data_IF_138064848000
#
_entry.id   IF_138064848000
#
_cell.length_a   1.000
_cell.length_b   1.000
_cell.length_c   1.000
_cell.angle_alpha   90.00
_cell.angle_beta   90.00
_cell.angle_gamma   90.00
#
_symmetry.space_group_name_H-M   'P 1'
#
loop_
_entity.id
_entity.type
_entity.pdbx_description
1 polymer ?
2 polymer ?
#
loop_
_entity_poly.entity_id
_entity_poly.type
_entity_poly.pdbx_seq_one_letter_code
_entity_poly.pdbx_strand_id
1 'polyribonucleotide' 'GGAUUGUUACUGCUACGGCAGGCAAAACC' ?
#
# COMPACT_ATOMS: atom_id res chain seq x y z
N UNK B 1 -4.53 -2.52 -16.99
CA UNK B 1 -4.53 -2.45 -15.49
C UNK B 1 -5.96 -2.25 -14.96
N UNK B 2 -6.11 -2.25 -13.67
CA UNK B 2 -7.46 -2.05 -13.05
C UNK B 2 -7.33 -1.78 -11.55
N UNK B 3 -8.23 -1.03 -10.99
CA UNK B 3 -8.16 -0.72 -9.54
C UNK B 3 -8.80 -1.86 -8.74
N UNK B 4 -8.00 -2.65 -8.08
CA UNK B 4 -8.55 -3.79 -7.27
C UNK B 4 -9.12 -3.25 -5.95
N UNK B 5 -8.48 -2.29 -5.36
CA UNK B 5 -8.99 -1.71 -4.07
C UNK B 5 -8.47 -0.28 -3.89
N UNK B 6 -8.97 0.40 -2.89
CA UNK B 6 -8.51 1.80 -2.64
C UNK B 6 -8.42 2.03 -1.11
N UNK B 7 -7.32 2.56 -0.66
CA UNK B 7 -7.15 2.79 0.80
C UNK B 7 -7.36 4.29 1.11
N UNK B 8 -7.04 5.14 0.18
CA UNK B 8 -7.19 6.61 0.38
C UNK B 8 -7.06 7.34 -0.96
N UNK B 9 -7.46 8.58 -1.01
CA UNK B 9 -7.39 9.37 -2.29
C UNK B 9 -6.00 9.33 -2.96
N UNK B 10 -4.96 8.91 -2.28
CA UNK B 10 -3.61 8.90 -2.92
C UNK B 10 -3.09 7.48 -3.18
N UNK B 11 -3.56 6.49 -2.47
CA UNK B 11 -3.03 5.11 -2.72
C UNK B 11 -4.17 4.12 -3.01
N UNK B 12 -3.92 3.20 -3.91
CA UNK B 12 -4.95 2.17 -4.27
C UNK B 12 -4.27 0.84 -4.60
N UNK B 13 -5.00 -0.24 -4.59
CA UNK B 13 -4.41 -1.57 -4.91
C UNK B 13 -4.73 -1.94 -6.37
N UNK B 14 -3.97 -2.85 -6.95
CA UNK B 14 -4.22 -3.25 -8.37
C UNK B 14 -3.56 -4.62 -8.65
N UNK B 15 -4.16 -5.41 -9.50
CA UNK B 15 -3.58 -6.75 -9.84
C UNK B 15 -3.03 -6.70 -11.28
N UNK B 16 -1.88 -7.27 -11.49
CA UNK B 16 -1.28 -7.27 -12.86
C UNK B 16 -1.50 -8.62 -13.55
N UNK B 17 -0.77 -8.87 -14.61
CA UNK B 17 -0.93 -10.17 -15.35
C UNK B 17 -0.33 -11.34 -14.56
N UNK B 18 0.56 -11.06 -13.64
CA UNK B 18 1.19 -12.16 -12.84
C UNK B 18 0.20 -12.72 -11.80
N UNK B 19 -0.88 -12.01 -11.54
CA UNK B 19 -1.88 -12.50 -10.55
C UNK B 19 -1.45 -12.08 -9.12
N UNK B 20 -0.62 -11.08 -9.01
CA UNK B 20 -0.17 -10.61 -7.67
C UNK B 20 -0.84 -9.28 -7.33
N UNK B 21 -0.88 -8.92 -6.07
CA UNK B 21 -1.51 -7.63 -5.70
C UNK B 21 -0.44 -6.55 -5.56
N UNK B 22 -0.67 -5.42 -6.16
CA UNK B 22 0.33 -4.31 -6.09
C UNK B 22 -0.37 -3.02 -5.62
N UNK B 23 0.32 -2.16 -4.94
CA UNK B 23 -0.32 -0.90 -4.47
C UNK B 23 0.27 0.28 -5.25
N UNK B 24 -0.57 1.19 -5.68
CA UNK B 24 -0.07 2.36 -6.45
C UNK B 24 -0.30 3.66 -5.68
N UNK B 25 0.76 4.26 -5.21
CA UNK B 25 0.63 5.54 -4.46
C UNK B 25 0.71 6.71 -5.44
N UNK B 26 0.02 7.76 -5.15
CA UNK B 26 0.03 8.96 -6.05
C UNK B 26 -0.64 10.10 -5.30
N UNK B 27 -0.74 11.25 -5.91
CA UNK B 27 -1.39 12.39 -5.19
C UNK B 27 -2.85 12.54 -5.67
N UNK B 28 -3.79 12.33 -4.78
CA UNK B 28 -5.24 12.48 -5.13
C UNK B 28 -5.59 11.70 -6.40
N UNK B 29 -4.99 10.54 -6.61
CA UNK B 29 -5.33 9.74 -7.82
C UNK B 29 -6.55 8.84 -7.55
N UNK B 30 -6.81 8.53 -6.31
CA UNK B 30 -7.98 7.67 -5.95
C UNK B 30 -9.20 8.53 -5.64
N UNK B 31 -9.05 9.83 -5.53
CA UNK B 31 -10.23 10.68 -5.23
C UNK B 31 -11.30 10.52 -6.30
N UNK B 32 -12.55 10.41 -5.90
CA UNK B 32 -13.67 10.24 -6.87
C UNK B 32 -13.43 9.07 -7.82
N UNK B 33 -12.62 8.11 -7.44
CA UNK B 33 -12.36 6.94 -8.32
C UNK B 33 -13.00 5.67 -7.73
N UNK B 34 -12.94 4.58 -8.44
CA UNK B 34 -13.56 3.31 -7.91
C UNK B 34 -12.76 2.10 -8.39
N UNK B 35 -13.13 0.92 -7.96
CA UNK B 35 -12.41 -0.31 -8.39
C UNK B 35 -12.97 -0.82 -9.72
N UNK B 36 -12.12 -1.36 -10.55
CA UNK B 36 -12.58 -1.88 -11.88
C UNK B 36 -12.02 -1.01 -13.01
N UNK B 37 -11.90 0.28 -12.78
CA UNK B 37 -11.35 1.18 -13.83
C UNK B 37 -9.84 1.01 -13.94
N UNK B 38 -9.27 1.35 -15.07
CA UNK B 38 -7.79 1.22 -15.24
C UNK B 38 -7.06 2.20 -14.34
N UNK B 39 -5.98 1.79 -13.72
CA UNK B 39 -5.22 2.70 -12.83
C UNK B 39 -4.54 3.79 -13.66
N UNK B 40 -4.71 5.04 -13.28
CA UNK B 40 -4.08 6.15 -14.06
C UNK B 40 -2.55 6.05 -13.97
N UNK B 41 -1.91 5.63 -15.03
CA UNK B 41 -0.43 5.49 -15.02
C UNK B 41 0.26 6.85 -14.84
N UNK B 42 -0.33 7.90 -15.35
CA UNK B 42 0.29 9.26 -15.20
C UNK B 42 0.26 9.71 -13.74
N UNK B 43 -0.70 9.26 -12.99
CA UNK B 43 -0.80 9.66 -11.55
C UNK B 43 0.03 8.72 -10.66
N UNK B 44 0.63 7.68 -11.21
CA UNK B 44 1.43 6.75 -10.38
C UNK B 44 2.73 7.42 -9.92
N UNK B 45 2.86 7.65 -8.64
CA UNK B 45 4.11 8.28 -8.10
C UNK B 45 5.02 7.20 -7.50
N UNK B 46 4.44 6.25 -6.81
CA UNK B 46 5.25 5.15 -6.20
C UNK B 46 4.47 3.84 -6.25
N UNK B 47 5.02 2.81 -6.85
CA UNK B 47 4.30 1.50 -6.93
C UNK B 47 4.72 0.60 -5.76
N UNK B 48 3.93 -0.41 -5.48
CA UNK B 48 4.27 -1.35 -4.38
C UNK B 48 3.93 -2.77 -4.81
N UNK B 49 4.41 -3.75 -4.07
CA UNK B 49 4.13 -5.16 -4.45
C UNK B 49 3.98 -6.05 -3.22
N UNK B 50 2.95 -6.86 -3.20
CA UNK B 50 2.71 -7.77 -2.04
C UNK B 50 3.95 -8.65 -1.76
N UNK B 51 4.24 -8.86 -0.51
CA UNK B 51 5.41 -9.68 -0.11
C UNK B 51 5.01 -10.68 0.99
N UNK B 52 5.95 -11.45 1.48
CA UNK B 52 5.63 -12.43 2.56
C UNK B 52 5.98 -11.84 3.93
N UNK B 53 4.99 -11.63 4.77
CA UNK B 53 5.26 -11.04 6.12
C UNK B 53 6.17 -11.94 6.96
N UNK B 54 6.31 -13.20 6.60
CA UNK B 54 7.18 -14.11 7.39
C UNK B 54 8.63 -13.62 7.40
N UNK B 55 9.11 -13.12 6.29
CA UNK B 55 10.52 -12.62 6.25
C UNK B 55 10.65 -11.32 7.07
N UNK C 1 11.09 -1.36 12.91
CA UNK C 1 10.44 -0.44 11.93
C UNK C 1 9.47 0.52 12.64
N UNK C 2 8.79 1.34 11.89
CA UNK C 2 7.82 2.31 12.50
C UNK C 2 6.78 2.74 11.45
N UNK C 3 5.60 3.09 11.89
CA UNK C 3 4.55 3.53 10.93
C UNK C 3 4.90 4.89 10.33
N UNK C 4 4.95 4.96 9.03
CA UNK C 4 5.30 6.25 8.35
C UNK C 4 4.02 7.04 8.05
N UNK C 5 2.95 6.36 7.74
CA UNK C 5 1.67 7.06 7.42
C UNK C 5 0.50 6.07 7.42
N UNK C 6 -0.47 6.30 8.27
CA UNK C 6 -1.66 5.39 8.32
C UNK C 6 -2.54 5.63 7.09
N UNK C 7 -2.72 4.63 6.28
CA UNK C 7 -3.56 4.79 5.05
C UNK C 7 -5.03 4.45 5.37
N UNK C 8 -5.25 3.56 6.30
CA UNK C 8 -6.63 3.16 6.69
C UNK C 8 -6.58 2.35 7.99
N UNK C 9 -7.70 1.97 8.55
CA UNK C 9 -7.67 1.19 9.83
C UNK C 9 -7.07 -0.23 9.64
N UNK C 10 -6.86 -0.68 8.42
CA UNK C 10 -6.29 -2.04 8.22
C UNK C 10 -5.07 -1.94 7.29
N UNK C 11 -4.57 -0.75 7.04
CA UNK C 11 -3.39 -0.61 6.13
C UNK C 11 -2.54 0.59 6.59
N UNK C 12 -1.25 0.40 6.72
CA UNK C 12 -0.36 1.53 7.14
C UNK C 12 0.99 1.44 6.42
N UNK C 13 1.69 2.54 6.34
CA UNK C 13 3.02 2.53 5.66
C UNK C 13 4.13 2.42 6.72
N UNK C 14 5.31 2.03 6.33
CA UNK C 14 6.42 1.90 7.33
C UNK C 14 7.78 1.84 6.61
N UNK C 15 8.73 2.60 7.08
CA UNK C 15 10.09 2.59 6.44
C UNK C 15 10.90 1.43 7.02
N UNK C 16 11.38 0.57 6.17
CA UNK C 16 12.19 -0.59 6.64
C UNK C 16 13.54 -0.11 7.19
N UNK C 17 14.23 -0.96 7.91
CA UNK C 17 15.56 -0.56 8.47
C UNK C 17 16.51 -0.19 7.32
N UNK C 18 16.33 -0.80 6.17
CA UNK C 18 17.20 -0.48 5.00
C UNK C 18 16.88 0.92 4.48
N UNK C 19 15.65 1.35 4.60
CA UNK C 19 15.26 2.71 4.11
C UNK C 19 14.25 2.59 2.96
N UNK C 20 13.56 1.48 2.86
CA UNK C 20 12.57 1.30 1.77
C UNK C 20 11.16 1.57 2.30
N UNK C 21 10.26 1.97 1.45
CA UNK C 21 8.87 2.24 1.90
C UNK C 21 8.06 0.95 1.80
N UNK C 22 7.45 0.54 2.88
CA UNK C 22 6.65 -0.72 2.86
C UNK C 22 5.23 -0.47 3.38
N UNK C 23 4.28 -1.23 2.91
CA UNK C 23 2.88 -1.05 3.39
C UNK C 23 2.46 -2.33 4.11
N UNK C 24 1.73 -2.23 5.19
CA UNK C 24 1.32 -3.46 5.93
C UNK C 24 -0.20 -3.49 6.15
N UNK C 25 -0.88 -4.33 5.41
CA UNK C 25 -2.37 -4.44 5.57
C UNK C 25 -2.68 -5.59 6.51
N UNK C 26 -3.69 -5.44 7.32
CA UNK C 26 -4.04 -6.54 8.27
C UNK C 26 -5.37 -6.23 8.95
N UNK C 27 -5.88 -7.17 9.71
CA UNK C 27 -7.17 -6.96 10.41
C UNK C 27 -7.02 -5.90 11.49
N UNK C 28 -7.55 -4.73 11.24
CA UNK C 28 -7.48 -3.63 12.25
C UNK C 28 -6.05 -3.42 12.75
N UNK C 29 -5.05 -3.60 11.92
CA UNK C 29 -3.65 -3.36 12.40
C UNK C 29 -3.29 -1.88 12.24
N UNK C 30 -4.25 -1.07 11.80
CA UNK C 30 -4.00 0.38 11.61
C UNK C 30 -5.17 1.22 12.14
N UNK C 31 -6.10 0.63 12.86
CA UNK C 31 -7.25 1.42 13.37
C UNK C 31 -6.80 2.49 14.36
N UNK C 32 -7.32 3.68 14.22
CA UNK C 32 -6.97 4.81 15.15
C UNK C 32 -5.47 4.76 15.53
N UNK C 33 -4.61 4.58 14.56
CA UNK C 33 -3.15 4.51 14.85
C UNK C 33 -2.44 5.77 14.36
N UNK C 34 -1.15 5.87 14.57
CA UNK C 34 -0.39 7.07 14.12
C UNK C 34 1.02 6.67 13.66
N UNK C 35 1.78 7.61 13.17
CA UNK C 35 3.16 7.27 12.70
C UNK C 35 4.15 7.34 13.87
N UNK C 36 5.15 6.49 13.85
CA UNK C 36 6.16 6.49 14.95
C UNK C 36 6.12 5.16 15.71
N UNK C 37 4.96 4.55 15.80
CA UNK C 37 4.85 3.25 16.54
C UNK C 37 5.29 2.09 15.63
N UNK C 38 5.80 1.04 16.21
CA UNK C 38 6.23 -0.14 15.39
C UNK C 38 5.01 -0.87 14.85
N UNK C 39 5.09 -1.36 13.62
CA UNK C 39 3.94 -2.08 13.02
C UNK C 39 3.71 -3.41 13.75
N UNK C 40 2.49 -3.67 14.17
CA UNK C 40 2.20 -4.94 14.88
C UNK C 40 2.39 -6.13 13.94
N UNK C 41 3.47 -6.86 14.10
CA UNK C 41 3.72 -8.03 13.20
C UNK C 41 2.68 -9.14 13.40
N UNK C 42 2.05 -9.20 14.55
CA UNK C 42 1.03 -10.27 14.80
C UNK C 42 -0.22 -10.02 13.93
N UNK C 43 -0.47 -8.80 13.56
CA UNK C 43 -1.68 -8.50 12.73
C UNK C 43 -1.29 -8.19 11.27
N UNK C 44 -0.12 -8.60 10.83
CA UNK C 44 0.29 -8.33 9.42
C UNK C 44 -0.27 -9.41 8.48
N UNK C 45 -1.13 -9.04 7.59
CA UNK C 45 -1.71 -10.02 6.63
C UNK C 45 -1.02 -9.91 5.26
N UNK C 46 -0.74 -8.70 4.83
CA UNK C 46 -0.06 -8.52 3.51
C UNK C 46 0.93 -7.35 3.58
N UNK C 47 2.16 -7.58 3.19
CA UNK C 47 3.17 -6.48 3.23
C UNK C 47 3.56 -6.09 1.81
N UNK C 48 3.40 -4.85 1.43
CA UNK C 48 3.79 -4.45 0.04
C UNK C 48 5.11 -3.69 0.07
N UNK C 49 5.88 -3.81 -0.98
CA UNK C 49 7.20 -3.13 -1.02
C UNK C 49 7.26 -2.13 -2.19
N UNK C 50 7.72 -0.94 -1.92
CA UNK C 50 7.82 0.11 -2.99
C UNK C 50 8.62 -0.41 -4.19
N UNK C 51 8.07 -0.25 -5.36
CA UNK C 51 8.75 -0.71 -6.61
C UNK C 51 9.02 0.47 -7.54
N UNK C 52 9.69 0.24 -8.64
CA UNK C 52 9.98 1.34 -9.61
C UNK C 52 8.83 1.48 -10.61
N UNK C 53 8.15 2.60 -10.59
CA UNK C 53 7.00 2.82 -11.54
C UNK C 53 7.47 2.84 -13.00
N UNK C 54 8.75 3.01 -13.23
CA UNK C 54 9.25 3.03 -14.65
C UNK C 54 8.93 1.70 -15.35
N UNK C 55 9.05 0.60 -14.66
CA UNK C 55 8.75 -0.71 -15.28
C UNK C 55 7.23 -0.84 -15.52
#
# INVERSE_FOLDING_TARGET
MKIAKVINNNVISVVNEQGKELVVMGRGLAFQKKSGDDVDEARIEKVFTLDNKDV
MKIAKVINNNVISVVNEQGKELVVMGRGLAFQKKSGDDVDEARIEKVFTLDNKDV
#
